data_IF_293521554984
#
_entry.id   IF_293521554984
#
_cell.length_a   1.000
_cell.length_b   1.000
_cell.length_c   1.000
_cell.angle_alpha   90.00
_cell.angle_beta   90.00
_cell.angle_gamma   90.00
#
_symmetry.space_group_name_H-M   'P 1'
#
loop_
_entity.id
_entity.type
_entity.pdbx_description
1 polymer ?
#
# COMPACT_ATOMS: atom_id res chain seq x y z
N UNK A 1 -2.26 18.54 19.43
CA UNK A 1 -1.57 19.77 18.64
C UNK A 1 -0.81 19.60 16.98
N UNK A 2 -0.82 20.62 16.59
CA UNK A 2 -0.64 20.02 15.10
C UNK A 2 0.97 21.23 14.87
N UNK A 3 2.13 21.10 14.63
CA UNK A 3 3.15 22.03 14.25
C UNK A 3 2.87 23.07 13.26
N UNK A 4 1.68 23.01 12.16
CA UNK A 4 1.65 23.59 11.11
C UNK A 4 0.02 23.72 11.08
N UNK A 5 -0.30 24.76 10.73
CA UNK A 5 -1.37 25.15 10.47
C UNK A 5 -1.97 26.42 8.85
N UNK A 6 -2.40 25.72 7.96
CA UNK A 6 -2.38 26.18 6.36
C UNK A 6 -2.64 27.54 6.15
N UNK A 7 -1.68 28.46 6.02
CA UNK A 7 -1.94 29.62 5.87
C UNK A 7 -2.95 29.82 4.33
N UNK A 8 -3.45 28.97 3.90
CA UNK A 8 -4.04 29.02 2.38
C UNK A 8 -4.08 29.82 0.90
N UNK A 9 -1.72 30.16 1.24
CA UNK A 9 -1.48 30.72 0.49
C UNK A 9 -0.73 29.79 -0.87
N UNK A 10 -0.75 28.67 -0.39
CA UNK A 10 -0.67 27.49 -1.47
C UNK A 10 -1.37 26.49 -2.05
N UNK A 11 -1.44 26.31 -3.01
CA UNK A 11 -2.99 25.55 -3.83
C UNK A 11 -2.37 23.78 -3.33
N UNK A 12 -1.55 23.49 -3.43
CA UNK A 12 -0.90 22.00 -3.41
C UNK A 12 0.26 21.55 -2.61
N UNK A 13 -0.53 20.90 -1.46
CA UNK A 13 0.73 20.25 -0.55
C UNK A 13 1.00 18.62 -1.14
N UNK A 14 2.50 18.41 -0.33
CA UNK A 14 2.65 17.08 -0.74
C UNK A 14 2.21 15.84 0.07
N UNK A 15 2.04 16.16 1.06
CA UNK A 15 2.12 15.30 2.12
C UNK A 15 0.61 15.92 3.34
N UNK A 16 -0.08 15.25 4.36
CA UNK A 16 -0.89 15.39 5.30
C UNK A 16 -0.60 14.21 6.20
N UNK A 17 0.15 14.85 7.45
CA UNK A 17 0.39 14.07 8.91
C UNK A 17 -1.06 13.99 10.09
N UNK A 18 -1.76 12.89 9.83
CA UNK A 18 -3.17 12.79 10.43
C UNK A 18 -3.01 11.98 11.82
N UNK A 19 -4.02 11.60 12.72
CA UNK A 19 -3.98 10.71 13.58
C UNK A 19 -3.50 9.21 12.89
N UNK A 20 -4.41 8.66 11.81
CA UNK A 20 -4.69 7.47 11.52
C UNK A 20 -3.44 7.03 10.32
N UNK A 21 -2.44 8.40 10.00
CA UNK A 21 -1.36 8.16 9.23
C UNK A 21 -1.32 8.85 8.43
N UNK A 22 0.45 8.67 7.74
CA UNK A 22 0.51 9.63 6.44
C UNK A 22 -0.08 9.60 5.22
N UNK A 23 -0.57 10.58 4.68
CA UNK A 23 -0.98 10.25 3.16
C UNK A 23 -0.15 11.33 2.46
N UNK A 24 0.59 11.22 1.22
CA UNK A 24 1.79 11.46 0.66
C UNK A 24 1.54 11.48 -0.51
N UNK A 25 2.10 12.70 -1.65
CA UNK A 25 2.11 12.59 -2.96
C UNK A 25 3.50 12.19 -3.34
N UNK A 26 3.52 11.02 -4.39
CA UNK A 26 5.29 10.80 -4.64
C UNK A 26 4.99 10.04 -6.09
N UNK A 27 6.18 10.26 -7.05
CA UNK A 27 5.76 9.80 -8.34
C UNK A 27 5.51 8.68 -8.07
N UNK A 28 5.22 7.74 -9.34
CA UNK A 28 5.00 6.21 -9.22
C UNK A 28 5.23 6.14 -10.78
N UNK A 29 5.21 4.50 -11.24
CA UNK A 29 4.83 3.92 -12.52
C UNK A 29 3.62 3.76 -12.57
N UNK A 30 2.50 4.28 -13.82
CA UNK A 30 1.03 4.05 -13.88
C UNK A 30 1.11 2.48 -14.07
N UNK A 31 2.11 1.96 -14.61
CA UNK A 31 1.99 0.60 -15.46
C UNK A 31 1.81 -0.45 -13.69
N UNK A 32 2.28 -0.42 -12.48
CA UNK A 32 2.98 -1.20 -11.33
C UNK A 32 1.22 -1.18 -10.98
N UNK A 33 0.90 0.51 -10.63
CA UNK A 33 -0.24 0.63 -10.08
C UNK A 33 -1.47 0.18 -11.02
N UNK A 34 -1.54 -0.06 -11.99
CA UNK A 34 -2.43 -0.94 -12.96
C UNK A 34 -2.48 -2.04 -12.52
N UNK A 35 -0.82 -2.42 -12.56
CA UNK A 35 -0.87 -4.38 -12.47
C UNK A 35 -1.50 -5.07 -11.18
N UNK A 36 -0.86 -3.93 -9.44
CA UNK A 36 -1.50 -4.37 -7.92
C UNK A 36 -3.12 -3.74 -8.56
N UNK A 37 -3.96 -3.08 -9.15
CA UNK A 37 -5.22 -3.23 -9.69
C UNK A 37 -5.84 -4.43 -9.97
N UNK A 38 -4.85 -5.02 -11.62
CA UNK A 38 -5.19 -6.38 -12.06
C UNK A 38 -5.15 -7.98 -11.02
N UNK A 39 -4.05 -7.45 -10.37
CA UNK A 39 -3.57 -8.69 -9.38
C UNK A 39 -4.93 -9.02 -8.38
N UNK A 40 -5.69 -7.62 -7.73
CA UNK A 40 -6.62 -7.57 -7.08
C UNK A 40 -7.31 -6.41 -6.89
N UNK A 41 -8.36 -6.23 -7.63
CA UNK A 41 -9.11 -4.77 -7.71
C UNK A 41 -9.11 -3.88 -6.55
N UNK A 42 -8.67 -2.76 -6.82
CA UNK A 42 -8.52 -2.37 -5.10
C UNK A 42 -7.25 -1.78 -4.74
N UNK A 43 -6.32 -2.92 -4.66
CA UNK A 43 -4.97 -2.62 -4.38
C UNK A 43 -3.99 -1.23 -4.96
N UNK A 44 -4.54 -1.10 -6.49
CA UNK A 44 -3.66 0.14 -6.96
C UNK A 44 -4.25 1.21 -6.66
N UNK A 45 -5.86 1.76 -6.34
CA UNK A 45 -6.42 2.66 -5.56
C UNK A 45 -5.58 2.89 -4.02
N UNK A 46 -5.52 2.02 -3.48
CA UNK A 46 -4.97 1.74 -2.29
C UNK A 46 -3.55 2.39 -1.92
N UNK A 47 -2.41 1.95 -2.86
CA UNK A 47 -1.56 2.77 -3.25
C UNK A 47 -1.70 4.08 -3.75
N UNK A 48 -2.68 4.28 -4.10
CA UNK A 48 -2.50 5.77 -4.79
C UNK A 48 -3.10 6.59 -3.76
N UNK A 49 -3.14 6.28 -2.07
CA UNK A 49 -4.23 6.59 -1.02
C UNK A 49 -5.76 6.75 -1.13
N UNK A 50 -6.56 6.40 -2.43
CA UNK A 50 -7.67 6.36 -3.03
C UNK A 50 -8.21 5.58 -1.89
N UNK A 51 -8.33 5.27 -0.63
CA UNK A 51 -8.53 4.61 0.49
C UNK A 51 -10.37 4.02 -0.20
N UNK A 52 -11.39 4.84 0.13
CA UNK A 52 -12.52 4.83 -0.12
C UNK A 52 -12.74 3.96 -0.92
N UNK A 53 -12.29 4.30 -2.64
CA UNK A 53 -12.66 3.48 -3.67
C UNK A 53 -11.84 2.66 -3.07
N UNK A 54 -10.17 2.15 -3.18
CA UNK A 54 -9.86 1.00 -2.59
C UNK A 54 -10.27 0.14 -2.22
N UNK A 55 -11.09 0.31 -0.92
CA UNK A 55 -11.57 -0.54 0.12
C UNK A 55 -13.09 -1.25 -0.67
N UNK A 56 -13.92 0.17 -0.83
CA UNK A 56 -15.04 -0.29 -2.07
C UNK A 56 -14.52 -1.51 -2.92
N UNK A 57 -13.36 -1.34 -3.80
CA UNK A 57 -13.47 -2.32 -4.88
C UNK A 57 -12.74 -3.43 -4.15
N UNK A 58 -12.40 -3.65 -3.42
CA UNK A 58 -11.62 -4.68 -2.75
C UNK A 58 -12.57 -5.95 -1.91
N UNK A 59 -13.13 -5.04 -1.47
CA UNK A 59 -14.62 -5.68 -0.78
C UNK A 59 -15.34 -6.61 -2.05
N UNK A 60 -15.91 -5.75 -2.91
CA UNK A 60 -16.50 -5.93 -4.76
C UNK A 60 -15.46 -7.32 -5.11
N UNK A 61 -14.62 -6.86 -5.13
CA UNK A 61 -13.84 -7.96 -5.71
C UNK A 61 -13.86 -9.41 -4.97
N UNK A 62 -13.92 -9.66 -3.63
CA UNK A 62 -13.77 -10.39 -2.95
C UNK A 62 -15.38 -11.29 -2.90
N UNK A 63 -15.96 -10.33 -2.97
CA UNK A 63 -17.51 -10.43 -2.86
C UNK A 63 -17.84 -11.46 -4.20
N UNK A 64 -17.54 -10.61 -4.95
CA UNK A 64 -18.06 -11.68 -6.78
C UNK A 64 -16.88 -13.21 -6.62
N UNK A 65 -15.09 -12.59 -6.73
CA UNK A 65 -14.69 -14.06 -6.05
C UNK A 65 -15.65 -14.95 -5.70
N UNK A 66 -16.23 -14.88 -4.68
CA UNK A 66 -17.12 -16.26 -3.78
C UNK A 66 -18.00 -16.15 -5.09
N UNK A 67 -18.90 -15.60 -5.07
CA UNK A 67 -20.10 -15.72 -5.65
C UNK A 67 -19.85 -16.31 -7.25
N UNK A 68 -18.88 -16.05 -7.56
CA UNK A 68 -17.91 -16.77 -9.32
C UNK A 68 -17.10 -18.01 -8.90
N UNK A 69 -16.79 -18.70 -7.63
CA UNK A 69 -15.86 -19.54 -7.75
C UNK A 69 -14.78 -18.92 -7.85
N UNK A 70 -14.34 -18.04 -9.20
CA UNK A 70 -13.41 -17.38 -9.50
C UNK A 70 -11.91 -18.20 -9.32
N UNK A 71 -11.61 -18.05 -8.08
CA UNK A 71 -9.89 -18.83 -7.78
C UNK A 71 -10.41 -20.02 -7.97
N UNK A 72 -11.29 -20.49 -8.05
CA UNK A 72 -11.37 -22.41 -7.79
C UNK A 72 -11.16 -22.84 -9.32
N UNK A 73 -12.00 -21.88 -10.15
CA UNK A 73 -11.74 -21.93 -11.65
C UNK A 73 -10.72 -21.86 -12.24
N UNK A 74 -9.42 -20.63 -11.59
CA UNK A 74 -8.16 -20.22 -11.52
C UNK A 74 -7.20 -21.51 -11.07
N UNK A 75 -7.70 -22.23 -9.82
CA UNK A 75 -7.18 -23.01 -9.69
C UNK A 75 -7.05 -24.32 -11.17
N UNK A 76 -8.54 -24.81 -11.12
CA UNK A 76 -8.45 -26.05 -12.29
C UNK A 76 -8.01 -25.73 -13.65
N UNK A 77 -8.04 -24.39 -14.09
CA UNK A 77 -7.41 -23.81 -15.14
C UNK A 77 -5.96 -24.31 -15.28
N UNK A 78 -5.13 -23.81 -13.92
CA UNK A 78 -3.50 -23.77 -13.39
C UNK A 78 -3.81 -25.44 -13.59
N UNK A 79 -3.82 -26.90 -13.01
CA UNK A 79 -4.00 -27.67 -13.13
C UNK A 79 -4.26 -28.78 -14.76
N UNK A 80 -4.77 -28.12 -15.37
CA UNK A 80 -5.14 -28.61 -16.83
C UNK A 80 -6.35 -29.36 -16.97
N UNK A 81 -7.14 -28.83 -15.87
CA UNK A 81 -8.97 -29.64 -15.42
C UNK A 81 -9.80 -28.68 -16.47
N UNK A 82 -9.65 -28.03 -17.28
CA UNK A 82 -10.69 -27.67 -17.71
C UNK A 82 -11.88 -27.32 -17.95
N UNK A 83 -12.51 -28.69 -18.24
CA UNK A 83 -14.36 -29.03 -18.27
C UNK A 83 -14.29 -28.32 -16.55
N UNK A 84 -13.84 -28.82 -15.58
CA UNK A 84 -13.99 -28.45 -14.25
C UNK A 84 -13.41 -27.09 -14.00
N UNK A 85 -12.68 -26.82 -14.30
CA UNK A 85 -12.84 -25.20 -14.23
C UNK A 85 -14.09 -23.97 -14.98
N UNK A 86 -14.70 -24.72 -15.98
CA UNK A 86 -15.63 -24.81 -16.57
C UNK A 86 -16.69 -24.32 -15.82
N UNK A 87 -16.96 -25.77 -14.99
CA UNK A 87 -18.27 -26.16 -14.83
C UNK A 87 -18.57 -25.69 -13.05
N UNK A 88 -17.67 -24.96 -12.70
CA UNK A 88 -17.50 -24.63 -11.16
C UNK A 88 -17.77 -22.87 -11.41
N UNK A 89 -17.50 -22.30 -12.53
CA UNK A 89 -17.74 -21.37 -12.52
C UNK A 89 -19.25 -20.48 -12.51
N UNK A 90 -19.60 -19.38 -12.13
CA UNK A 90 -21.21 -18.72 -12.21
C UNK A 90 -20.88 -17.58 -13.27
N UNK A 91 -21.32 -17.80 -14.46
CA UNK A 91 -20.89 -16.91 -15.55
C UNK A 91 -22.04 -15.64 -15.18
N UNK A 92 -22.89 -15.48 -14.08
CA UNK A 92 -23.87 -14.43 -14.30
C UNK A 92 -22.46 -13.52 -13.49
N UNK A 93 -21.88 -13.91 -12.47
CA UNK A 93 -21.16 -13.31 -11.73
C UNK A 93 -19.92 -12.69 -12.35
N UNK A 94 -19.66 -13.95 -13.08
CA UNK A 94 -18.26 -13.45 -13.79
C UNK A 94 -18.51 -12.35 -15.37
N UNK A 95 -19.83 -12.29 -15.87
CA UNK A 95 -20.16 -10.89 -16.64
C UNK A 95 -20.05 -9.78 -16.06
N UNK A 96 -20.57 -9.80 -14.90
CA UNK A 96 -20.77 -8.69 -13.72
C UNK A 96 -19.34 -8.57 -13.90
N UNK A 97 -18.24 -9.36 -13.37
CA UNK A 97 -16.89 -9.28 -13.09
C UNK A 97 -16.32 -8.07 -13.76
N UNK A 98 -16.24 -8.68 -14.99
CA UNK A 98 -15.18 -7.74 -15.88
C UNK A 98 -15.42 -6.52 -16.48
N UNK A 99 -16.72 -5.70 -16.48
CA UNK A 99 -16.45 -4.17 -16.84
C UNK A 99 -15.88 -3.44 -15.55
N UNK A 100 -16.25 -3.93 -14.24
CA UNK A 100 -15.79 -3.76 -13.23
C UNK A 100 -14.27 -3.70 -12.74
N UNK A 101 -13.36 -4.74 -13.15
CA UNK A 101 -12.20 -5.33 -13.21
C UNK A 101 -11.57 -4.77 -14.60
N UNK A 102 -11.52 -4.59 -15.54
CA UNK A 102 -11.42 -3.56 -16.62
C UNK A 102 -11.30 -1.78 -15.86
N UNK A 103 -12.41 -1.35 -15.10
CA UNK A 103 -12.47 -0.11 -14.77
C UNK A 103 -11.59 0.33 -13.81
N UNK A 104 -11.47 -0.72 -12.78
CA UNK A 104 -10.45 -0.86 -11.79
C UNK A 104 -8.78 -0.81 -12.05
N UNK A 105 -8.44 -1.62 -13.13
CA UNK A 105 -7.24 -1.22 -13.79
C UNK A 105 -7.11 0.12 -14.57
N UNK A 106 -7.96 0.43 -15.59
CA UNK A 106 -8.06 1.48 -16.11
C UNK A 106 -8.01 2.62 -15.63
N UNK A 107 -8.56 2.82 -14.43
CA UNK A 107 -9.10 4.10 -13.40
C UNK A 107 -7.33 4.69 -12.88
N UNK A 108 -7.05 3.27 -12.19
CA UNK A 108 -6.13 3.18 -11.25
C UNK A 108 -4.97 4.08 -11.86
N UNK A 109 -4.75 3.76 -13.29
CA UNK A 109 -3.93 3.73 -14.53
C UNK A 109 -3.83 5.31 -14.40
N UNK A 110 -5.03 5.92 -14.93
CA UNK A 110 -5.02 7.62 -15.22
C UNK A 110 -5.09 8.25 -14.16
N UNK A 111 -5.32 7.40 -13.04
CA UNK A 111 -4.75 8.48 -11.75
C UNK A 111 -3.92 8.52 -11.26
N UNK A 112 -3.14 7.63 -11.60
CA UNK A 112 -1.72 7.62 -11.01
C UNK A 112 -0.98 8.61 -12.54
N UNK A 113 -1.40 8.60 -13.70
CA UNK A 113 -0.68 9.62 -13.96
C UNK A 113 -0.92 10.99 -14.10
N UNK A 114 -2.22 11.16 -13.52
CA UNK A 114 -3.08 12.71 -13.23
C UNK A 114 -1.96 12.92 -12.06
N UNK A 115 -2.13 12.40 -10.54
CA UNK A 115 -1.53 12.36 -9.27
C UNK A 115 -0.07 12.64 -9.72
N UNK A 116 0.80 12.36 -10.87
CA UNK A 116 2.26 12.51 -10.98
C UNK A 116 2.54 13.54 -11.19
N UNK A 117 1.75 14.45 -12.10
CA UNK A 117 1.78 15.36 -12.70
C UNK A 117 1.21 16.76 -11.50
N UNK A 118 0.18 16.23 -10.16
CA UNK A 118 -0.12 17.21 -8.75
C UNK A 118 0.81 16.67 -8.38
N UNK A 119 1.77 16.01 -8.24
CA UNK A 119 3.02 16.05 -7.22
C UNK A 119 3.65 16.51 -8.35
N UNK A 120 4.26 16.48 -8.99
CA UNK A 120 5.01 17.98 -9.76
C UNK A 120 5.48 19.55 -9.40
N UNK A 121 3.68 19.61 -9.33
CA UNK A 121 3.29 21.24 -9.32
C UNK A 121 3.48 21.58 -7.33
N UNK A 122 3.27 20.71 -7.07
CA UNK A 122 2.99 20.45 -5.23
C UNK A 122 4.77 20.56 -5.14
N UNK A 123 5.62 19.86 -5.77
CA UNK A 123 7.38 20.09 -5.44
C UNK A 123 7.83 21.42 -5.74
N UNK A 124 7.40 22.12 -6.81
CA UNK A 124 7.76 23.24 -7.09
C UNK A 124 7.21 24.16 -6.26
N UNK A 125 5.71 24.15 -6.16
CA UNK A 125 5.77 25.22 -4.52
C UNK A 125 5.60 24.72 -3.61
N UNK A 126 6.04 23.48 -3.32
CA UNK A 126 7.31 23.42 -2.23
C UNK A 126 6.25 23.59 -0.86
N UNK A 127 5.23 23.99 -0.51
CA UNK A 127 4.23 24.34 0.65
C UNK A 127 4.78 23.60 1.59
N UNK A 128 4.60 24.43 2.67
CA UNK A 128 5.01 23.82 4.44
C UNK A 128 3.44 22.90 4.20
N UNK A 129 4.08 21.80 5.19
CA UNK A 129 2.67 20.74 5.74
C UNK A 129 3.35 20.54 7.16
N UNK A 130 2.18 19.49 7.96
CA UNK A 130 2.48 19.35 9.05
C UNK A 130 3.22 18.02 9.13
N UNK A 131 4.54 18.07 10.12
CA UNK A 131 5.20 16.69 10.39
C UNK A 131 4.96 16.21 11.62
N UNK A 132 3.99 16.41 12.53
CA UNK A 132 3.75 16.09 13.69
C UNK A 132 2.85 16.77 14.51
N UNK A 133 2.14 15.35 14.88
CA UNK A 133 0.77 15.76 15.19
C UNK A 133 0.22 14.72 16.59
N UNK A 134 0.05 15.15 17.40
CA UNK A 134 -0.37 14.35 18.85
C UNK A 134 -1.85 15.17 18.93
N UNK A 135 -2.60 13.28 19.35
CA UNK A 135 -3.83 14.00 19.88
C UNK A 135 -3.99 12.73 21.03
N UNK A 136 -5.49 12.98 21.62
CA UNK A 136 -5.40 12.33 22.42
C UNK A 136 -5.56 10.48 22.29
N UNK A 137 -5.78 10.27 20.88
CA UNK A 137 -5.61 8.86 20.32
C UNK A 137 -4.06 8.17 20.11
N UNK A 138 -3.66 9.32 19.24
CA UNK A 138 -2.42 8.73 18.75
C UNK A 138 -1.68 10.04 18.43
N UNK A 139 -0.15 9.82 18.47
CA UNK A 139 1.24 10.48 18.05
C UNK A 139 2.02 9.84 16.88
N UNK A 140 1.76 11.04 15.68
CA UNK A 140 1.70 10.71 14.58
C UNK A 140 2.91 11.81 14.20
N UNK A 141 4.73 11.01 13.38
CA UNK A 141 5.28 11.72 13.08
C UNK A 141 5.91 11.56 11.79
N UNK A 142 6.42 11.99 11.48
CA UNK A 142 7.48 12.23 10.40
C UNK A 142 8.64 11.84 10.49
N UNK A 143 9.24 10.62 10.45
CA UNK A 143 10.28 9.70 11.09
C UNK A 143 11.05 9.08 9.91
N UNK A 144 12.25 8.33 10.23
CA UNK A 144 13.00 7.67 9.11
C UNK A 144 12.81 6.75 9.32
N UNK A 145 12.82 5.55 8.69
CA UNK A 145 12.63 4.27 8.80
C UNK A 145 13.60 2.57 8.03
N UNK A 146 13.81 1.77 8.47
CA UNK A 146 14.47 0.86 7.78
C UNK A 146 13.20 0.13 6.87
N UNK A 147 13.58 0.29 5.18
CA UNK A 147 12.79 -0.25 4.59
C UNK A 147 12.95 -1.81 4.70
N UNK A 148 13.47 -2.25 5.19
CA UNK A 148 14.21 -3.68 5.69
C UNK A 148 13.11 -4.28 6.21
N UNK A 149 13.13 -3.66 7.09
CA UNK A 149 12.11 -3.53 8.53
C UNK A 149 10.68 -3.99 8.15
N UNK A 150 10.29 -3.02 7.51
CA UNK A 150 8.65 -2.92 6.96
C UNK A 150 8.32 -4.03 5.98
N UNK A 151 9.40 -4.96 4.99
CA UNK A 151 9.13 -5.74 4.01
C UNK A 151 9.60 -6.91 5.29
N UNK A 152 10.30 -7.21 5.99
CA UNK A 152 10.17 -8.41 7.30
C UNK A 152 8.69 -8.38 7.81
N UNK A 153 8.13 -7.51 8.53
CA UNK A 153 7.02 -7.79 9.29
C UNK A 153 5.82 -8.23 8.30
N UNK A 154 6.19 -7.49 7.48
CA UNK A 154 5.26 -7.74 6.02
C UNK A 154 4.69 -9.32 5.83
N UNK A 155 6.26 -9.84 5.20
CA UNK A 155 6.21 -11.14 5.46
C UNK A 155 5.73 -12.08 6.62
N UNK A 156 5.72 -11.77 7.38
CA UNK A 156 5.52 -12.31 8.88
C UNK A 156 4.26 -12.06 9.29
N UNK A 157 3.57 -10.99 8.91
CA UNK A 157 1.99 -11.42 9.20
C UNK A 157 1.70 -9.59 7.99
N UNK A 158 1.01 -9.87 7.06
CA UNK A 158 0.31 -9.11 6.36
C UNK A 158 0.05 -7.81 6.76
N UNK A 159 0.36 -6.37 7.00
CA UNK A 159 -0.30 -5.72 7.26
C UNK A 159 0.29 -4.81 8.58
N UNK A 160 1.37 -5.97 9.56
CA UNK A 160 2.57 -5.14 10.10
C UNK A 160 3.47 -4.47 9.66
N UNK A 161 3.85 -4.47 8.20
CA UNK A 161 5.00 -3.87 7.71
C UNK A 161 3.96 -2.22 7.58
N UNK A 162 2.58 -2.23 6.99
CA UNK A 162 1.89 -0.67 7.11
C UNK A 162 1.52 -0.58 8.73
N UNK A 163 1.43 -1.37 9.84
CA UNK A 163 1.36 -0.87 11.65
C UNK A 163 3.07 -0.09 11.48
N UNK A 164 3.95 -0.52 11.03
CA UNK A 164 4.99 -0.43 11.62
C UNK A 164 5.47 1.09 10.87
N UNK A 165 4.74 1.52 9.60
CA UNK A 165 5.16 3.27 9.32
C UNK A 165 3.85 3.94 9.40
N UNK A 166 2.95 3.16 10.49
CA UNK A 166 1.87 4.02 11.06
C UNK A 166 0.66 3.99 10.17
N UNK A 167 0.87 3.57 9.32
CA UNK A 167 -0.59 3.50 8.43
C UNK A 167 -1.47 2.45 8.88
N UNK A 168 -2.33 3.06 10.06
CA UNK A 168 -3.39 2.44 10.92
C UNK A 168 -4.32 1.44 10.24
N UNK A 169 -4.80 2.47 9.37
CA UNK A 169 -6.11 1.71 8.96
C UNK A 169 -5.80 0.80 7.62
N UNK A 170 -4.98 0.67 6.77
CA UNK A 170 -4.28 0.00 6.20
C UNK A 170 -4.10 -1.48 7.14
N UNK A 171 -3.63 -1.29 7.74
CA UNK A 171 -3.11 -2.26 8.72
C UNK A 171 -3.90 -2.78 9.04
N UNK A 172 -4.63 -2.71 10.23
CA UNK A 172 -6.09 -3.24 10.70
C UNK A 172 -7.14 -3.99 9.23
N UNK A 173 -7.06 -3.28 8.03
CA UNK A 173 -7.81 -3.78 7.23
C UNK A 173 -6.76 -5.06 6.48
N UNK A 174 -5.65 -4.54 6.04
CA UNK A 174 -5.14 -6.42 5.72
C UNK A 174 -5.02 -7.08 6.77
N UNK A 175 -4.08 -6.97 8.04
CA UNK A 175 -4.45 -8.13 8.88
C UNK A 175 -5.63 -9.02 9.11
N UNK A 176 -7.31 -8.16 8.90
CA UNK A 176 -8.26 -8.51 8.97
C UNK A 176 -8.57 -9.76 8.09
N UNK A 177 -8.07 -9.57 6.47
CA UNK A 177 -8.76 -10.19 5.49
C UNK A 177 -7.17 -11.43 5.16
N UNK A 178 -5.94 -11.05 5.75
CA UNK A 178 -5.26 -12.20 5.90
C UNK A 178 -5.25 -12.89 7.10
N UNK A 179 -6.11 -12.83 7.76
CA UNK A 179 -6.17 -13.66 9.23
C UNK A 179 -7.72 -14.45 8.81
N UNK A 180 -8.59 -14.07 8.35
CA UNK A 180 -9.77 -14.33 7.05
C UNK A 180 -9.21 -15.64 6.35
N UNK A 181 -8.79 -15.09 5.41
CA UNK A 181 -8.29 -16.14 4.00
C UNK A 181 -6.90 -16.97 4.89
N UNK A 182 -6.43 -16.85 5.34
CA UNK A 182 -5.16 -17.92 6.60
C UNK A 182 -6.29 -19.12 7.08
N UNK A 183 -7.07 -18.53 7.57
CA UNK A 183 -7.76 -19.31 8.71
C UNK A 183 -8.90 -19.99 7.83
N UNK A 184 -9.86 -19.80 6.25
CA UNK A 184 -10.12 -20.77 5.71
C UNK A 184 -9.44 -21.19 4.83
N UNK A 185 -8.32 -21.34 4.49
CA UNK A 185 -7.55 -21.82 3.57
C UNK A 185 -6.67 -23.46 4.38
N UNK A 186 -6.99 -23.36 5.75
CA UNK A 186 -6.05 -24.03 6.43
C UNK A 186 -5.14 -24.42 6.06
N UNK A 187 -3.89 -22.99 6.03
CA UNK A 187 -2.62 -22.80 5.39
C UNK A 187 -2.04 -23.35 6.69
N UNK A 188 -2.11 -22.91 8.23
CA UNK A 188 -1.59 -22.97 8.97
C UNK A 188 -2.12 -24.14 9.44
N UNK A 189 -2.79 -25.47 9.32
CA UNK A 189 -2.74 -26.95 9.90
C UNK A 189 -2.24 -27.46 8.98
N UNK A 190 -1.73 -27.35 7.35
CA UNK A 190 -1.03 -27.73 6.18
C UNK A 190 0.26 -27.49 6.60
N UNK A 191 0.77 -26.51 7.07
CA UNK A 191 2.30 -26.22 8.18
C UNK A 191 2.57 -27.01 8.88
N UNK A 192 1.09 -26.91 9.97
CA UNK A 192 1.84 -27.87 10.67
C UNK A 192 1.94 -29.46 10.57
N UNK A 193 1.30 -29.86 9.84
CA UNK A 193 1.29 -31.23 9.24
C UNK A 193 2.71 -31.48 8.43
N UNK A 194 3.58 -30.14 7.67
CA UNK A 194 4.27 -30.60 7.06
C UNK A 194 5.28 -30.22 7.78
N UNK A 195 5.77 -30.06 9.40
CA UNK A 195 6.61 -29.68 10.05
C UNK A 195 7.09 -31.22 11.01
N UNK A 196 5.91 -32.09 10.79
CA UNK A 196 5.48 -33.44 11.36
C UNK A 196 5.93 -34.41 10.13
N UNK A 197 6.31 -33.86 8.69
CA UNK A 197 6.45 -34.72 7.76
C UNK A 197 5.72 -35.90 7.10
N UNK A 198 4.36 -35.12 7.32
CA UNK A 198 3.19 -35.61 6.96
C UNK A 198 2.12 -34.87 5.65
N UNK A 199 3.21 -34.77 4.46
CA UNK A 199 2.77 -34.30 3.69
C UNK A 199 0.98 -34.53 2.77
N UNK A 200 1.01 -35.68 2.46
CA UNK A 200 -0.68 -36.29 2.21
C UNK A 200 -1.70 -35.24 3.06
N UNK A 201 -1.29 -35.40 4.72
CA UNK A 201 -2.29 -34.41 5.31
C UNK A 201 -2.12 -33.09 5.33
N UNK A 202 -0.69 -32.64 4.47
CA UNK A 202 -0.70 -31.08 4.75
C UNK A 202 -1.41 -30.41 3.16
N UNK A 203 -1.49 -31.12 2.08
CA UNK A 203 -2.30 -31.23 1.02
C UNK A 203 -3.51 -31.09 0.93
N UNK A 204 -4.57 -31.95 2.12
CA UNK A 204 -5.67 -32.30 2.35
C UNK A 204 -5.94 -31.30 3.43
N UNK A 205 -5.64 -30.76 3.79
CA UNK A 205 -6.03 -29.99 4.61
C UNK A 205 -5.70 -28.38 4.03
N UNK A 206 -5.52 -28.04 2.85
CA UNK A 206 -5.45 -27.27 2.03
C UNK A 206 -6.70 -27.00 1.21
N UNK A 207 -7.24 -25.49 1.65
CA UNK A 207 -8.58 -25.16 0.24
C UNK A 207 -8.30 -24.33 -0.71
N UNK A 208 -8.42 -24.65 -1.75
CA UNK A 208 -7.57 -23.85 -3.18
C UNK A 208 -7.76 -22.17 -3.24
N UNK A 209 -9.68 -22.81 -2.55
CA UNK A 209 -10.07 -21.92 -3.43
C UNK A 209 -9.81 -20.24 -2.51
N UNK A 210 -9.23 -20.51 -1.25
CA UNK A 210 -9.16 -19.51 -0.03
C UNK A 210 -7.93 -19.18 -0.14
N UNK A 211 -7.02 -20.23 -0.41
CA UNK A 211 -4.91 -20.39 -0.59
C UNK A 211 -4.90 -19.31 -1.59
N UNK A 212 -5.87 -19.09 -2.56
CA UNK A 212 -5.46 -18.34 -3.69
C UNK A 212 -5.49 -16.91 -3.41
N UNK A 213 -6.24 -16.76 -2.49
CA UNK A 213 -6.34 -15.34 -1.92
C UNK A 213 -4.40 -14.27 -1.30
N UNK A 214 -4.09 -15.81 -1.35
CA UNK A 214 -3.01 -15.04 -0.38
C UNK A 214 -1.70 -14.34 -0.89
N UNK A 215 -1.23 -15.09 -2.27
CA UNK A 215 -0.22 -14.13 -2.80
C UNK A 215 -0.39 -13.22 -3.19
N UNK A 216 -1.59 -12.60 -3.84
CA UNK A 216 -1.86 -10.98 -3.88
C UNK A 216 -1.56 -10.17 -2.47
N UNK A 217 -2.31 -11.05 -1.48
CA UNK A 217 -2.37 -9.96 0.58
C UNK A 217 -0.92 -9.83 0.54
N UNK A 218 -0.02 -10.99 0.22
CA UNK A 218 1.22 -11.18 0.32
C UNK A 218 1.99 -10.03 0.01
N UNK A 219 2.20 -10.30 -1.81
CA UNK A 219 2.51 -9.10 -2.29
C UNK A 219 2.58 -7.62 -2.29
N UNK A 220 0.75 -7.37 -2.17
CA UNK A 220 0.82 -6.34 -2.09
C UNK A 220 0.94 -5.40 -0.78
N UNK A 221 1.01 -6.38 0.20
CA UNK A 221 1.18 -6.11 2.01
C UNK A 221 2.83 -5.49 1.70
N UNK A 222 3.49 -6.56 1.42
CA UNK A 222 5.63 -5.94 1.33
C UNK A 222 5.23 -5.22 0.18
N UNK A 223 4.83 -4.87 -0.97
CA UNK A 223 5.11 -3.95 -1.81
C UNK A 223 4.96 -2.35 -0.89
N UNK A 224 3.41 -2.22 -1.00
CA UNK A 224 3.03 -1.08 -0.07
C UNK A 224 3.74 -1.01 1.23
N UNK A 225 4.24 -1.74 1.81
CA UNK A 225 4.82 -1.04 3.26
C UNK A 225 6.24 -0.53 3.17
N UNK A 226 7.40 -1.61 1.81
CA UNK A 226 8.12 -1.20 1.65
C UNK A 226 8.31 0.44 0.74
N UNK A 227 7.68 0.40 -0.25
CA UNK A 227 7.49 1.93 -1.27
C UNK A 227 7.13 3.12 0.01
N UNK A 228 6.04 3.17 0.65
CA UNK A 228 5.26 3.85 1.49
C UNK A 228 6.62 4.10 2.61
N UNK A 229 7.51 2.90 2.97
CA UNK A 229 8.59 3.49 4.10
C UNK A 229 10.28 4.11 3.09
N UNK A 230 9.98 4.09 1.72
CA UNK A 230 11.03 4.93 1.30
C UNK A 230 10.20 6.36 1.20
N UNK A 231 9.55 6.36 0.65
CA UNK A 231 9.19 7.21 0.26
C UNK A 231 9.07 8.36 1.59
N UNK A 232 8.69 8.03 3.03
CA UNK A 232 7.88 8.44 4.04
C UNK A 232 9.60 9.26 4.38
N UNK A 233 10.77 8.40 4.05
CA UNK A 233 12.09 8.99 4.32
C UNK A 233 12.35 9.80 3.27
N UNK A 234 12.12 9.85 2.32
CA UNK A 234 12.50 11.20 1.62
C UNK A 234 11.67 12.31 1.77
N UNK A 235 10.22 12.48 2.50
CA UNK A 235 9.24 13.20 2.97
C UNK A 235 10.06 13.90 3.63
N UNK A 236 10.76 12.99 4.96
CA UNK A 236 11.50 13.89 6.17
C UNK A 236 12.72 14.11 5.94
N UNK A 237 13.48 13.64 4.90
CA UNK A 237 14.29 14.32 4.72
C UNK A 237 14.32 15.82 3.80
N UNK A 238 13.24 15.38 3.04
CA UNK A 238 12.60 17.04 2.68
C UNK A 238 12.79 17.90 3.44
N UNK A 239 11.75 17.62 4.48
CA UNK A 239 11.17 18.71 5.35
C UNK A 239 12.38 19.18 6.35
N UNK A 240 12.98 17.93 6.86
CA UNK A 240 14.37 18.63 7.32
C UNK A 240 15.36 19.38 6.94
N UNK A 241 15.16 18.98 5.93
CA UNK A 241 16.40 19.84 4.77
C UNK A 241 15.77 21.57 5.02
N UNK A 242 14.64 21.30 4.66
CA UNK A 242 13.84 22.90 4.30
C UNK A 242 13.91 23.86 5.84
N UNK A 243 14.03 23.13 7.16
CA UNK A 243 13.66 23.28 8.04
C UNK A 243 15.48 24.48 8.63
N UNK A 244 16.43 23.20 8.11
CA UNK A 244 17.66 23.61 8.16
C UNK A 244 17.88 24.57 7.26
N UNK A 245 18.00 24.82 6.28
CA UNK A 245 17.99 25.71 5.31
C UNK A 245 17.00 27.29 6.04
N UNK A 246 15.85 27.05 6.09
CA UNK A 246 14.99 28.10 6.83
C UNK A 246 15.90 28.43 8.26
N UNK A 247 16.42 27.89 9.33
CA UNK A 247 17.00 28.71 10.20
C UNK A 247 18.51 28.53 10.54
N UNK A 248 19.55 27.98 9.86
CA UNK A 248 20.67 27.72 10.01
C UNK A 248 21.53 28.40 9.40
N UNK A 249 20.83 28.11 8.01
CA UNK A 249 22.19 28.39 6.44
C UNK A 249 22.37 30.45 6.40
N UNK A 250 21.76 31.32 6.83
CA UNK A 250 22.31 32.27 7.22
C UNK A 250 23.56 32.34 7.94
N UNK A 251 24.27 31.47 8.68
CA UNK A 251 25.18 31.72 9.57
C UNK A 251 26.32 30.93 8.46
N UNK A 252 25.91 31.27 7.65
CA UNK A 252 27.35 30.61 6.67
C UNK A 252 28.65 31.30 7.20
N UNK A 253 29.66 31.02 7.19
CA UNK A 253 31.27 30.81 7.40
C UNK A 253 31.74 32.02 6.41
N UNK A 254 31.57 33.80 6.87
CA UNK A 254 32.32 34.37 6.43
C UNK A 254 34.09 34.10 6.01
N UNK A 255 33.90 33.84 4.87
CA UNK A 255 36.10 33.63 4.50
C UNK A 255 36.55 34.99 4.65
N UNK A 256 36.72 35.37 5.74
CA UNK A 256 37.51 36.73 5.54
C UNK A 256 38.52 36.95 4.44
N UNK A 257 37.93 37.78 3.54
CA UNK A 257 38.84 38.17 2.51
C UNK A 257 39.88 38.63 3.11
N UNK A 258 41.16 38.24 2.28
CA UNK A 258 42.18 38.79 3.23
C UNK A 258 42.67 40.26 2.35
N UNK A 259 42.64 41.00 3.10
CA UNK A 259 43.19 42.26 3.21
C UNK A 259 44.45 42.00 2.50
N UNK A 260 44.91 42.37 1.59
CA UNK A 260 45.95 42.78 0.83
C UNK A 260 46.39 43.57 1.11
N UNK A 261 47.37 44.22 2.03
CA UNK A 261 47.96 45.26 2.66
C UNK A 261 48.76 45.71 1.82
N UNK A 262 48.77 46.50 1.30
CA UNK A 262 49.08 47.59 -0.09
C UNK A 262 50.14 48.61 1.11
#
# INVERSE_FOLDING_TARGET
>A
MKNYSSTNQERRFKAYVSTLGTTQLHLRNPYIIAWWSAAFPGFGHLLLSKYLRGFALFLWEMFINIMSNLNLGIFYSFTGNIEMAKSVLDPRWLLLYLPVYIYAIWDSYRTSVDLNKVYLLAERENADYTSFNITGMEINYLDKRRPFMAVIWSLLTPGLGQLYIHRIITAIFVTSWFIIYVYFSGLLKAVHHLFLGQINLATEALDPFWLLFLPSIYGFAVYDSYVNTVENNKLFESEQRKFLKKNYQQYRVKIPAHHEVN
#
